data_IF_253131064445
#
_entry.id   IF_253131064445
#
_cell.length_a   1.000
_cell.length_b   1.000
_cell.length_c   1.000
_cell.angle_alpha   90.00
_cell.angle_beta   90.00
_cell.angle_gamma   90.00
#
_symmetry.space_group_name_H-M   'P 1'
#
loop_
_entity.id
_entity.type
_entity.pdbx_description
1 polymer ?
#
# COMPACT_ATOMS: atom_id res chain seq x y z
N UNK A 1 8.76 1.46 39.57
CA UNK A 1 9.39 0.53 38.74
C UNK A 1 7.79 0.80 37.25
N UNK A 2 8.07 0.85 36.15
CA UNK A 2 7.71 0.24 34.97
C UNK A 2 6.24 0.16 34.29
N UNK A 3 5.14 1.19 34.81
CA UNK A 3 3.89 1.21 33.88
C UNK A 3 4.17 1.72 32.51
N UNK A 4 5.05 2.65 31.97
CA UNK A 4 5.67 2.79 30.97
C UNK A 4 5.73 1.46 29.51
N UNK A 5 6.44 0.08 30.94
CA UNK A 5 7.14 -1.06 30.12
C UNK A 5 5.71 -2.00 30.13
N UNK A 6 4.91 -2.05 30.69
CA UNK A 6 4.08 -3.00 30.69
C UNK A 6 2.59 -2.05 29.49
N UNK A 7 3.08 -0.74 29.30
CA UNK A 7 1.62 -0.24 28.01
C UNK A 7 2.25 -1.31 26.42
N UNK A 8 0.89 -1.56 26.59
CA UNK A 8 1.00 -1.97 25.10
C UNK A 8 1.03 -0.76 24.01
N UNK A 9 2.24 -0.61 23.28
CA UNK A 9 1.69 0.50 21.92
C UNK A 9 0.30 0.25 21.59
N UNK A 10 -0.37 1.64 21.09
CA UNK A 10 -1.79 1.34 20.49
C UNK A 10 -1.56 0.82 18.69
N UNK A 11 -2.61 0.30 18.59
CA UNK A 11 -2.26 -0.21 17.67
C UNK A 11 -4.20 -0.63 16.81
N UNK A 12 -4.57 -0.24 15.63
CA UNK A 12 -5.40 0.07 15.15
C UNK A 12 -5.95 -1.30 14.31
N UNK A 13 -6.58 -2.15 14.49
CA UNK A 13 -7.36 -3.03 13.83
C UNK A 13 -8.85 -2.56 13.56
N UNK A 14 -9.31 -2.44 12.26
CA UNK A 14 -10.31 -2.00 12.07
C UNK A 14 -10.93 -3.70 10.79
N UNK A 15 -12.28 -3.93 11.35
CA UNK A 15 -12.74 -4.86 10.36
C UNK A 15 -13.94 -4.38 9.45
N UNK A 16 -14.69 -4.23 8.41
CA UNK A 16 -16.17 -4.06 8.46
C UNK A 16 -16.61 -5.18 6.96
N UNK A 17 -17.41 -5.11 6.88
CA UNK A 17 -18.12 -6.26 6.28
C UNK A 17 -19.24 -5.62 5.59
N UNK A 18 -19.50 -5.91 3.96
CA UNK A 18 -20.11 -5.26 3.37
C UNK A 18 -20.15 -6.16 1.95
N UNK A 19 -20.66 -5.57 0.93
CA UNK A 19 -20.90 -6.52 -0.28
C UNK A 19 -20.54 -6.20 -1.16
N UNK A 20 -19.87 -6.62 -2.36
CA UNK A 20 -19.89 -6.05 -3.65
C UNK A 20 -21.07 -5.16 -4.46
N UNK A 21 -22.10 -6.08 -4.28
CA UNK A 21 -23.43 -5.58 -4.47
C UNK A 21 -23.97 -4.42 -4.01
N UNK A 22 -23.56 -3.92 -3.15
CA UNK A 22 -24.09 -2.82 -2.29
C UNK A 22 -24.08 -1.62 -2.74
N UNK A 23 -24.69 -0.33 -3.54
CA UNK A 23 -24.14 0.73 -4.39
C UNK A 23 -23.51 1.22 -3.61
N UNK A 24 -23.64 1.58 -1.70
CA UNK A 24 -22.59 2.46 -0.68
C UNK A 24 -21.17 1.92 -0.33
N UNK A 25 -21.19 0.49 -1.34
CA UNK A 25 -20.06 -0.28 -1.11
C UNK A 25 -18.54 0.70 -1.16
N UNK A 26 -17.84 0.68 -0.46
CA UNK A 26 -16.24 1.95 -0.60
C UNK A 26 -15.60 1.36 -0.68
N UNK A 27 -15.21 -0.23 -1.28
CA UNK A 27 -14.02 -1.36 -1.70
C UNK A 27 -13.30 -0.40 -2.76
N UNK A 28 -13.78 -0.19 -3.75
CA UNK A 28 -13.23 0.76 -4.88
C UNK A 28 -12.43 2.16 -4.18
N UNK A 29 -12.98 2.47 -3.74
CA UNK A 29 -12.30 4.45 -3.25
C UNK A 29 -11.54 4.23 -1.61
N UNK A 30 -11.73 2.96 -1.08
CA UNK A 30 -10.46 2.68 -0.16
C UNK A 30 -9.11 2.18 -0.93
N UNK A 31 -9.38 1.07 -1.97
CA UNK A 31 -8.22 0.39 -2.85
C UNK A 31 -7.64 1.94 -3.38
N UNK A 32 -8.43 2.99 -4.25
CA UNK A 32 -7.75 3.98 -5.19
C UNK A 32 -7.38 5.03 -3.68
N UNK A 33 -7.84 4.68 -2.77
CA UNK A 33 -7.23 6.00 -1.55
C UNK A 33 -5.72 5.60 -0.89
N UNK A 34 -5.19 4.22 -1.13
CA UNK A 34 -3.88 3.65 -0.71
C UNK A 34 -2.82 3.69 -1.90
N UNK A 35 -1.95 5.08 -1.72
CA UNK A 35 -1.76 5.09 -3.16
C UNK A 35 -0.38 3.95 -3.08
N UNK A 36 0.55 4.14 -2.45
CA UNK A 36 1.92 3.46 -2.16
C UNK A 36 1.90 1.73 -1.65
N UNK A 37 1.63 1.41 -2.40
CA UNK A 37 1.69 -0.09 -1.91
C UNK A 37 3.64 -0.98 -2.60
N UNK A 38 3.92 -1.75 -1.66
CA UNK A 38 5.28 -2.74 -2.12
C UNK A 38 4.64 -3.87 -2.06
N UNK A 39 3.47 -4.55 -1.36
CA UNK A 39 3.73 -6.01 -1.76
C UNK A 39 2.20 -6.12 -1.72
N UNK A 40 1.52 -7.10 -2.72
CA UNK A 40 0.44 -7.59 -2.87
C UNK A 40 0.34 -9.42 -2.96
N UNK A 41 0.10 -10.18 -2.05
CA UNK A 41 -0.38 -11.21 -1.75
C UNK A 41 -2.04 -11.85 -2.00
N UNK A 42 -2.28 -13.18 -2.24
CA UNK A 42 -3.24 -13.66 -2.39
C UNK A 42 -3.10 -15.19 -2.18
N UNK A 43 -3.85 -15.89 -1.03
CA UNK A 43 -4.36 -16.61 -1.01
C UNK A 43 -5.57 -17.20 -1.90
N UNK A 44 -5.26 -18.54 -2.09
CA UNK A 44 -6.36 -19.31 -3.40
C UNK A 44 -6.62 -20.57 -2.50
N UNK A 45 -7.68 -21.06 -1.39
CA UNK A 45 -7.65 -22.05 -1.12
C UNK A 45 -8.58 -23.04 -2.21
N UNK A 46 -7.82 -24.22 -1.71
CA UNK A 46 -8.02 -25.66 -2.97
C UNK A 46 -7.80 -25.49 -4.46
N UNK A 47 -6.78 -24.22 -4.59
CA UNK A 47 -6.32 -24.21 -5.51
C UNK A 47 -5.52 -25.07 -5.86
N UNK A 48 -4.59 -25.44 -7.17
CA UNK A 48 -3.55 -26.70 -7.57
C UNK A 48 -2.41 -25.10 -8.05
N UNK A 49 -2.98 -24.33 -8.89
CA UNK A 49 -2.56 -23.17 -9.74
C UNK A 49 -3.42 -21.96 -10.04
N UNK A 50 -2.44 -20.76 -10.06
CA UNK A 50 -3.16 -19.33 -10.60
C UNK A 50 -3.84 -19.56 -11.37
N UNK A 51 -5.49 -18.87 -11.04
CA UNK A 51 -6.52 -18.89 -12.38
C UNK A 51 -5.94 -17.70 -13.21
N UNK A 52 -6.14 -18.59 -14.55
CA UNK A 52 -5.80 -17.78 -16.16
C UNK A 52 -6.15 -16.15 -15.84
N UNK A 53 -7.08 -16.05 -15.48
CA UNK A 53 -7.91 -14.45 -15.85
C UNK A 53 -6.93 -13.98 -14.73
N UNK A 54 -6.66 -14.22 -13.30
CA UNK A 54 -6.02 -13.58 -12.59
C UNK A 54 -3.89 -13.45 -12.77
N UNK A 55 -3.74 -14.83 -13.44
CA UNK A 55 -2.19 -15.06 -14.13
C UNK A 55 -2.37 -13.22 -14.77
N UNK A 56 -3.20 -13.58 -16.03
CA UNK A 56 -3.13 -12.37 -17.39
C UNK A 56 -3.18 -10.85 -16.64
N UNK A 57 -3.84 -10.82 -15.54
CA UNK A 57 -4.28 -9.27 -15.09
C UNK A 57 -3.04 -9.06 -14.11
N UNK A 58 -2.12 -9.83 -13.84
CA UNK A 58 -0.44 -9.58 -13.05
C UNK A 58 0.03 -9.62 -13.95
N UNK A 59 -0.28 -9.95 -15.28
CA UNK A 59 1.34 -10.17 -16.67
C UNK A 59 1.06 -8.92 -17.23
N UNK A 60 0.19 -8.28 -16.60
CA UNK A 60 -0.65 -6.95 -17.78
C UNK A 60 -0.26 -5.78 -16.46
N UNK A 61 -0.09 -6.07 -15.28
CA UNK A 61 0.36 -4.74 -14.81
C UNK A 61 1.23 -3.86 -14.96
N UNK A 62 1.89 -3.74 -16.27
CA UNK A 62 3.02 -2.97 -16.67
C UNK A 62 4.01 -3.19 -15.96
N UNK A 63 4.94 -2.08 -15.71
CA UNK A 63 6.29 -1.64 -15.16
C UNK A 63 6.46 -0.59 -14.71
N UNK A 64 7.29 -0.50 -13.54
CA UNK A 64 7.73 0.79 -12.88
C UNK A 64 8.84 1.43 -12.92
N UNK A 65 9.42 2.36 -12.46
CA UNK A 65 10.48 2.91 -13.29
C UNK A 65 11.54 3.03 -11.54
N UNK A 66 12.90 3.22 -11.90
CA UNK A 66 13.66 3.10 -10.94
C UNK A 66 14.32 4.89 -11.27
N UNK A 67 13.95 5.78 -10.98
CA UNK A 67 15.54 7.33 -11.56
C UNK A 67 16.10 7.42 -10.66
N UNK A 68 17.46 7.75 -10.96
CA UNK A 68 18.63 8.27 -9.93
C UNK A 68 18.97 9.35 -10.26
N UNK A 69 18.64 9.48 -8.71
CA UNK A 69 19.64 11.36 -8.68
C UNK A 69 18.49 12.41 -9.27
N UNK A 70 17.15 11.99 -9.43
CA UNK A 70 15.85 12.51 -9.77
C UNK A 70 16.18 14.05 -9.09
N UNK A 71 16.06 15.25 -9.98
CA UNK A 71 15.81 16.43 -9.08
C UNK A 71 14.55 17.01 -8.65
N UNK A 72 13.62 17.05 -7.94
CA UNK A 72 12.67 17.81 -7.32
C UNK A 72 12.33 19.16 -8.20
N UNK A 73 12.77 19.87 -8.88
CA UNK A 73 12.45 20.70 -9.74
C UNK A 73 11.32 20.08 -10.91
N UNK A 74 11.66 18.92 -11.55
CA UNK A 74 11.35 18.03 -12.67
C UNK A 74 9.89 17.91 -12.20
N UNK A 75 9.44 17.79 -11.02
CA UNK A 75 8.15 17.45 -10.97
C UNK A 75 7.01 19.20 -11.19
N UNK A 76 7.75 20.01 -10.63
CA UNK A 76 7.30 21.48 -10.89
C UNK A 76 7.35 22.03 -12.54
N UNK A 77 8.05 21.42 -13.46
CA UNK A 77 8.14 21.75 -14.91
C UNK A 77 6.82 22.04 -15.16
N UNK A 78 6.10 22.42 -16.30
CA UNK A 78 5.11 23.01 -16.60
C UNK A 78 5.08 21.82 -17.79
N UNK A 79 5.89 21.13 -18.82
CA UNK A 79 5.84 20.03 -19.40
C UNK A 79 5.48 18.74 -19.25
N UNK A 80 6.45 18.42 -17.52
CA UNK A 80 5.74 17.27 -16.63
C UNK A 80 4.12 17.59 -16.61
N UNK A 81 3.95 18.65 -15.68
CA UNK A 81 2.39 18.80 -15.48
C UNK A 81 1.62 18.43 -16.51
N UNK A 82 1.66 18.99 -17.77
CA UNK A 82 1.34 18.74 -18.77
C UNK A 82 0.68 17.35 -19.26
N UNK A 83 1.82 16.21 -19.12
CA UNK A 83 2.47 15.02 -20.07
C UNK A 83 1.49 14.13 -19.23
N UNK A 84 2.22 13.98 -17.75
CA UNK A 84 1.66 13.59 -16.70
C UNK A 84 0.55 13.13 -15.76
N UNK A 85 0.55 14.43 -15.28
CA UNK A 85 -0.58 14.91 -13.74
C UNK A 85 -1.64 14.96 -14.92
N UNK A 86 -2.02 16.14 -15.81
CA UNK A 86 -3.17 16.45 -16.54
C UNK A 86 -3.69 14.71 -17.42
N UNK A 87 -2.79 14.04 -17.62
CA UNK A 87 -3.57 13.10 -18.57
C UNK A 87 -3.39 11.61 -17.92
N UNK A 88 -2.85 11.42 -16.78
CA UNK A 88 -3.46 10.32 -15.85
C UNK A 88 -2.95 10.63 -14.34
N UNK A 89 -2.74 9.30 -13.88
CA UNK A 89 -2.35 9.12 -12.44
C UNK A 89 -1.01 8.34 -12.34
N UNK A 90 -0.15 9.65 -12.42
CA UNK A 90 0.86 9.64 -11.88
C UNK A 90 1.93 9.23 -10.55
N UNK A 91 2.21 8.65 -10.03
CA UNK A 91 2.76 8.04 -8.83
C UNK A 91 4.45 8.20 -8.63
N UNK A 92 4.69 8.89 -7.46
CA UNK A 92 6.18 9.13 -7.48
C UNK A 92 6.33 8.85 -5.77
N UNK A 93 7.51 7.92 -5.59
CA UNK A 93 8.30 7.71 -4.23
C UNK A 93 9.16 7.80 -4.15
N UNK A 94 10.27 8.09 -2.80
CA UNK A 94 11.96 8.27 -2.98
C UNK A 94 11.85 6.96 -2.43
N UNK A 95 12.81 7.12 -3.00
CA UNK A 95 13.62 4.93 -2.91
C UNK A 95 14.87 4.88 -1.27
N UNK A 96 14.57 4.09 -0.80
CA UNK A 96 15.63 4.48 -0.02
C UNK A 96 15.96 4.96 1.17
N UNK A 97 15.19 6.21 1.56
CA UNK A 97 14.38 7.27 2.31
C UNK A 97 14.21 6.71 3.49
N UNK A 98 14.49 6.63 4.51
CA UNK A 98 14.24 6.42 6.01
C UNK A 98 13.16 7.78 6.40
N UNK A 99 11.78 7.45 6.44
CA UNK A 99 10.79 8.58 6.30
C UNK A 99 11.15 9.38 7.88
N UNK A 100 11.92 8.72 9.17
CA UNK A 100 12.08 9.30 10.39
C UNK A 100 13.23 9.66 10.19
N UNK A 101 14.33 9.24 9.38
CA UNK A 101 16.15 10.29 9.39
C UNK A 101 16.06 11.12 8.12
N UNK A 102 15.68 11.11 6.92
CA UNK A 102 15.85 11.21 5.72
C UNK A 102 15.28 11.96 5.43
N UNK A 103 15.26 13.00 4.60
CA UNK A 103 14.25 13.95 3.63
C UNK A 103 13.71 12.91 2.83
N UNK A 104 12.37 12.97 2.75
CA UNK A 104 11.56 12.29 2.16
C UNK A 104 10.47 12.51 1.05
N UNK A 105 9.97 12.33 -0.27
CA UNK A 105 8.83 12.92 -0.68
C UNK A 105 7.95 12.22 -1.79
N UNK A 106 6.94 12.29 -2.40
CA UNK A 106 5.89 11.73 -3.10
C UNK A 106 4.99 12.53 -3.88
N UNK A 107 4.89 12.27 -5.01
CA UNK A 107 3.93 12.76 -6.19
C UNK A 107 2.77 11.79 -5.97
N UNK A 108 1.37 12.45 -5.86
CA UNK A 108 -0.06 11.95 -5.66
C UNK A 108 -0.22 11.79 -6.66
N UNK A 109 -1.45 10.60 -7.33
CA UNK A 109 -2.05 11.19 -8.38
C UNK A 109 -3.09 12.07 -8.31
N UNK A 110 -3.72 12.45 -7.18
CA UNK A 110 -3.94 14.18 -7.23
C UNK A 110 -3.44 15.60 -7.53
N UNK A 111 -2.21 14.95 -8.16
CA UNK A 111 -1.67 16.00 -8.89
C UNK A 111 -0.80 16.72 -7.31
N UNK A 112 -0.51 16.32 -6.63
CA UNK A 112 0.16 17.35 -4.82
C UNK A 112 1.30 16.26 -4.77
N UNK A 113 2.78 17.38 -4.56
CA UNK A 113 3.55 16.65 -4.13
C UNK A 113 3.67 16.82 -2.91
N UNK A 114 4.27 16.25 -2.09
CA UNK A 114 3.98 16.16 -0.69
C UNK A 114 5.56 16.01 -0.46
N UNK A 115 6.61 16.50 0.48
CA UNK A 115 7.21 16.45 0.59
C UNK A 115 8.10 16.48 2.73
N UNK A 116 8.14 15.42 2.81
CA UNK A 116 9.00 15.41 4.44
C UNK A 116 9.91 15.86 4.78
N UNK A 117 10.56 16.78 5.44
CA UNK A 117 11.53 17.36 5.24
C UNK A 117 12.35 17.04 7.34
N UNK A 118 13.61 17.37 7.14
CA UNK A 118 13.94 17.67 8.34
C UNK A 118 14.19 19.34 8.55
N UNK A 119 13.76 19.55 9.76
CA UNK A 119 13.93 21.31 10.10
C UNK A 119 14.69 22.15 9.43
N UNK A 120 16.17 21.56 9.10
CA UNK A 120 17.37 22.62 8.52
C UNK A 120 16.51 22.95 6.93
N UNK A 121 16.30 21.68 6.27
CA UNK A 121 15.98 21.90 5.49
C UNK A 121 14.72 22.15 5.03
N UNK A 122 13.68 22.53 5.89
CA UNK A 122 12.56 23.51 5.74
C UNK A 122 12.80 24.93 5.76
N UNK A 123 13.64 25.33 6.80
CA UNK A 123 14.06 26.39 7.11
C UNK A 123 14.67 27.18 5.91
N UNK A 124 15.99 25.82 5.32
CA UNK A 124 16.51 26.26 3.91
C UNK A 124 15.72 26.78 2.46
N UNK A 125 14.48 25.83 2.62
CA UNK A 125 13.59 25.68 1.20
C UNK A 125 13.04 27.09 1.32
N UNK A 126 12.17 27.53 2.53
CA UNK A 126 11.65 28.69 2.70
C UNK A 126 10.06 28.32 2.42
N UNK A 127 9.50 27.15 1.83
CA UNK A 127 8.50 27.02 1.00
C UNK A 127 7.02 26.95 2.67
N UNK A 128 6.21 27.11 2.37
CA UNK A 128 4.76 27.04 3.16
C UNK A 128 4.90 25.49 3.29
N UNK A 129 5.23 25.16 4.62
CA UNK A 129 4.69 23.93 5.41
C UNK A 129 4.18 23.72 7.09
N UNK A 130 3.67 22.54 7.46
CA UNK A 130 2.97 22.91 8.90
C UNK A 130 4.25 21.49 10.29
N UNK A 131 4.63 21.73 10.74
CA UNK A 131 4.95 20.44 11.45
C UNK A 131 4.60 19.61 11.12
N UNK A 132 4.98 18.12 10.95
CA UNK A 132 4.48 16.86 11.39
C UNK A 132 3.87 16.76 12.67
N UNK A 133 2.80 15.52 12.25
CA UNK A 133 1.82 15.51 13.63
C UNK A 133 2.75 14.65 14.86
N UNK A 134 3.66 13.84 13.90
CA UNK A 134 4.36 13.13 14.94
C UNK A 134 5.65 13.60 15.87
N UNK A 135 6.01 15.02 15.46
CA UNK A 135 6.33 15.60 15.77
C UNK A 135 5.98 16.27 17.48
N UNK A 136 7.59 16.05 18.86
CA UNK A 136 7.19 16.59 20.09
C UNK A 136 6.73 17.91 20.39
N UNK A 137 7.12 18.06 21.19
CA UNK A 137 7.35 19.63 21.55
C UNK A 137 8.24 20.32 20.34
N UNK A 138 9.38 19.87 19.95
CA UNK A 138 10.35 20.84 19.28
C UNK A 138 9.93 19.80 17.86
N UNK A 139 9.61 20.41 16.96
CA UNK A 139 9.55 19.80 15.13
C UNK A 139 10.98 19.97 14.90
N UNK A 140 11.19 18.28 14.78
CA UNK A 140 12.66 17.99 14.14
C UNK A 140 11.68 17.75 12.27
N UNK A 141 10.46 17.63 12.07
CA UNK A 141 9.92 17.13 10.66
C UNK A 141 8.65 18.26 10.55
N UNK A 142 8.92 18.61 9.02
CA UNK A 142 8.32 19.52 8.63
C UNK A 142 6.94 18.95 7.55
N UNK A 143 6.27 19.11 7.25
CA UNK A 143 5.43 18.61 6.05
C UNK A 143 5.08 19.41 5.00
N UNK A 144 5.59 20.02 3.45
CA UNK A 144 5.69 21.05 2.76
C UNK A 144 4.49 20.26 1.56
N UNK A 145 3.58 20.58 1.74
CA UNK A 145 2.20 20.76 0.32
C UNK A 145 2.62 21.33 -0.97
N UNK A 146 3.14 21.03 -2.25
CA UNK A 146 2.35 21.69 -3.23
C UNK A 146 1.39 21.25 -4.17
N UNK A 147 0.93 22.02 -4.51
CA UNK A 147 -0.37 21.37 -5.50
C UNK A 147 -0.11 22.16 -6.84
N UNK A 148 0.17 21.06 -7.81
CA UNK A 148 0.59 20.76 -9.19
C UNK A 148 -0.22 21.29 -10.45
N UNK A 149 -1.34 21.34 -9.54
CA UNK A 149 -2.65 21.49 -10.63
C UNK A 149 -3.43 22.76 -10.10
N UNK A 150 -3.17 23.78 -9.06
CA UNK A 150 -3.56 25.07 -8.68
C UNK A 150 -2.91 25.85 -10.03
N UNK A 151 -3.54 27.13 -10.47
CA UNK A 151 -3.83 27.82 -11.22
C UNK A 151 -2.70 28.71 -11.36
N UNK A 152 -2.12 29.14 -10.17
CA UNK A 152 -1.29 29.91 -9.44
C UNK A 152 0.36 29.13 -10.08
N UNK A 153 0.21 28.05 -10.15
CA UNK A 153 1.56 26.48 -10.30
C UNK A 153 1.84 26.51 -12.05
N UNK A 154 0.65 26.41 -12.64
CA UNK A 154 0.15 26.18 -14.35
C UNK A 154 0.48 27.29 -14.92
N UNK A 155 0.43 28.71 -14.71
CA UNK A 155 0.58 30.19 -15.54
C UNK A 155 2.00 30.65 -15.39
N UNK A 156 3.19 30.11 -14.48
CA UNK A 156 4.51 30.55 -14.14
C UNK A 156 4.22 31.77 -13.12
N UNK A 157 3.09 31.58 -12.23
CA UNK A 157 2.98 32.86 -11.29
C UNK A 157 3.32 32.94 -10.17
N UNK A 158 3.61 34.25 -9.12
CA UNK A 158 4.24 34.34 -7.82
C UNK A 158 4.58 32.71 -7.10
N UNK A 159 3.83 32.00 -7.05
CA UNK A 159 3.69 31.03 -6.17
C UNK A 159 4.57 29.97 -7.07
N UNK A 160 4.58 29.32 -8.64
CA UNK A 160 5.79 28.64 -9.65
C UNK A 160 6.65 29.39 -8.73
N UNK A 161 7.18 30.51 -9.54
CA UNK A 161 8.44 30.90 -9.22
C UNK A 161 9.16 30.98 -7.70
N UNK A 162 8.50 30.95 -6.59
CA UNK A 162 9.11 30.69 -5.37
C UNK A 162 9.27 29.44 -5.40
N UNK A 163 8.52 28.73 -6.05
CA UNK A 163 8.93 26.79 -5.50
C UNK A 163 9.63 26.58 -6.43
N UNK A 164 9.96 26.80 -7.69
CA UNK A 164 11.03 26.58 -8.53
C UNK A 164 12.25 27.39 -8.13
N UNK A 165 12.71 28.36 -7.82
CA UNK A 165 13.53 29.02 -6.91
C UNK A 165 14.11 28.30 -5.95
N UNK A 166 13.11 28.23 -4.99
CA UNK A 166 13.68 26.77 -3.70
C UNK A 166 14.19 25.67 -4.32
N UNK A 167 13.70 24.94 -5.31
CA UNK A 167 14.53 23.53 -5.83
C UNK A 167 15.12 23.89 -6.49
N UNK A 168 16.03 25.22 -7.19
CA UNK A 168 16.32 24.93 -8.16
C UNK A 168 18.06 25.90 -7.33
N UNK A 169 17.61 27.12 -7.26
CA UNK A 169 18.94 27.91 -6.83
C UNK A 169 18.76 27.89 -5.17
N UNK A 170 18.27 27.92 -4.16
CA UNK A 170 18.34 27.80 -2.71
C UNK A 170 18.81 26.82 -2.17
N UNK A 171 17.89 25.16 -2.58
CA UNK A 171 18.07 24.16 -2.39
C UNK A 171 17.99 22.93 -2.88
N UNK A 172 18.98 22.72 -4.09
CA UNK A 172 18.46 21.66 -5.30
C UNK A 172 18.59 19.98 -4.71
N UNK A 173 17.22 19.76 -4.12
CA UNK A 173 17.05 18.41 -3.74
C UNK A 173 17.03 17.85 -4.79
N UNK A 174 18.02 16.36 -4.67
CA UNK A 174 17.90 14.76 -5.49
C UNK A 174 17.25 13.91 -4.84
N UNK A 175 16.96 12.86 -5.28
CA UNK A 175 16.86 11.62 -4.65
C UNK A 175 17.01 10.73 -5.67
N UNK A 176 16.54 9.44 -5.33
CA UNK A 176 16.22 8.06 -6.07
C UNK A 176 14.76 7.91 -6.33
N UNK A 177 13.43 7.92 -7.09
CA UNK A 177 12.50 7.51 -6.92
C UNK A 177 12.20 6.47 -7.74
N UNK A 178 11.43 5.72 -7.14
CA UNK A 178 10.24 4.95 -7.76
C UNK A 178 8.95 5.66 -8.18
N UNK A 179 8.51 5.57 -9.70
CA UNK A 179 7.81 6.15 -10.45
C UNK A 179 6.83 4.85 -11.09
N UNK A 180 5.52 5.15 -11.37
CA UNK A 180 4.42 4.50 -11.90
C UNK A 180 3.35 5.56 -12.50
N UNK A 181 2.94 5.07 -13.82
CA UNK A 181 1.57 6.34 -14.10
C UNK A 181 0.83 5.30 -14.94
N UNK A 182 -0.64 5.37 -14.23
CA UNK A 182 -1.80 4.71 -15.34
C UNK A 182 -2.44 5.43 -16.19
N UNK A 183 -1.58 5.20 -17.24
CA UNK A 183 -1.92 5.60 -19.11
C UNK A 183 -1.58 4.79 -19.96
N UNK A 184 -2.47 4.24 -20.72
CA UNK A 184 -2.14 3.43 -21.84
C UNK A 184 -0.84 3.82 -22.96
N UNK A 185 -0.37 4.79 -22.64
CA UNK A 185 1.01 5.33 -23.41
C UNK A 185 2.22 5.18 -22.53
N UNK A 186 2.46 4.39 -21.71
CA UNK A 186 3.56 3.73 -21.05
C UNK A 186 4.87 4.10 -21.61
N UNK A 187 5.16 3.85 -22.90
CA UNK A 187 6.76 4.36 -23.08
C UNK A 187 6.98 5.66 -22.95
N UNK A 188 6.12 6.40 -22.47
CA UNK A 188 6.90 8.27 -22.32
C UNK A 188 7.42 8.53 -21.06
N UNK A 189 7.52 7.59 -20.19
CA UNK A 189 8.72 7.89 -18.99
C UNK A 189 10.00 7.90 -19.45
N UNK A 190 10.53 6.37 -20.07
CA UNK A 190 11.83 6.32 -20.36
C UNK A 190 12.20 7.88 -21.56
N UNK A 191 11.30 8.21 -22.56
CA UNK A 191 11.51 9.43 -22.99
C UNK A 191 11.54 10.63 -22.50
N UNK A 192 10.85 10.76 -21.63
CA UNK A 192 11.17 12.29 -20.53
C UNK A 192 11.90 12.32 -19.81
N UNK A 193 12.47 11.38 -18.88
CA UNK A 193 13.37 11.34 -17.82
C UNK A 193 15.09 10.64 -18.59
N UNK A 194 14.96 10.65 -19.84
CA UNK A 194 15.94 10.72 -20.96
C UNK A 194 17.51 10.69 -20.33
N UNK A 195 17.82 12.36 -19.79
CA UNK A 195 18.59 12.96 -19.00
C UNK A 195 18.91 12.16 -17.63
N UNK A 196 18.33 11.63 -17.11
CA UNK A 196 18.58 10.56 -15.80
C UNK A 196 19.11 9.21 -16.17
N UNK A 197 19.68 8.24 -14.93
CA UNK A 197 19.84 7.37 -15.02
C UNK A 197 18.62 6.53 -14.74
N UNK A 198 17.78 6.25 -16.03
CA UNK A 198 16.51 5.29 -15.37
C UNK A 198 16.26 3.44 -16.08
N UNK A 199 15.82 3.22 -14.98
CA UNK A 199 15.83 1.89 -14.97
C UNK A 199 14.26 1.33 -14.77
N UNK A 200 14.05 0.04 -15.94
CA UNK A 200 12.66 -0.11 -15.74
C UNK A 200 12.64 -1.36 -15.20
N UNK A 201 11.36 -1.41 -14.47
CA UNK A 201 11.52 -2.40 -12.98
C UNK A 201 10.12 -3.67 -13.35
N UNK A 202 10.77 -5.03 -13.34
CA UNK A 202 9.36 -5.93 -13.51
C UNK A 202 9.43 -6.08 -11.92
N UNK A 203 7.93 -6.60 -12.07
CA UNK A 203 7.18 -7.43 -10.43
C UNK A 203 7.81 -8.58 -10.18
N UNK A 204 8.27 -8.56 -8.97
CA UNK A 204 8.91 -9.70 -8.82
C UNK A 204 7.67 -11.02 -7.99
N UNK A 205 7.26 -11.72 -8.91
CA UNK A 205 6.58 -12.79 -8.58
C UNK A 205 6.66 -14.09 -7.95
N UNK A 206 6.47 -14.49 -6.74
CA UNK A 206 6.42 -15.58 -6.13
C UNK A 206 5.22 -16.29 -6.02
N UNK A 207 5.09 -17.47 -6.60
CA UNK A 207 4.44 -18.43 -6.30
C UNK A 207 4.79 -19.75 -5.20
N UNK A 208 4.07 -20.11 -4.61
CA UNK A 208 3.75 -21.15 -3.42
C UNK A 208 2.45 -21.92 -3.36
N UNK A 209 3.07 -23.32 -3.60
CA UNK A 209 1.58 -24.64 -3.07
C UNK A 209 1.51 -24.80 -1.44
N UNK A 210 0.54 -24.56 -1.00
CA UNK A 210 0.78 -25.00 0.36
C UNK A 210 -0.07 -27.00 0.24
N UNK A 211 0.73 -27.98 0.75
CA UNK A 211 -0.02 -28.78 1.01
C UNK A 211 -0.52 -29.03 2.33
N UNK A 212 -1.58 -30.02 2.62
CA UNK A 212 -2.53 -30.21 3.42
C UNK A 212 -2.61 -28.76 4.62
N UNK A 213 -2.92 -27.56 4.84
CA UNK A 213 -2.83 -26.57 4.70
C UNK A 213 -4.25 -26.26 6.00
N UNK A 214 -4.33 -26.50 7.34
CA UNK A 214 -5.39 -26.04 8.34
C UNK A 214 -6.06 -24.76 7.78
N UNK A 215 -7.50 -24.39 6.87
CA UNK A 215 -8.12 -23.00 7.29
C UNK A 215 -9.04 -23.21 7.96
N UNK A 216 -9.51 -22.13 8.60
CA UNK A 216 -10.12 -21.61 9.06
C UNK A 216 -11.38 -21.67 8.63
N UNK A 217 -12.49 -21.99 9.22
CA UNK A 217 -14.07 -22.13 8.98
C UNK A 217 -14.80 -20.63 8.92
N UNK A 218 -14.80 -19.69 8.09
CA UNK A 218 -15.69 -19.07 7.96
C UNK A 218 -16.99 -18.70 7.92
N UNK A 219 -18.01 -17.60 8.38
CA UNK A 219 -19.58 -17.66 7.29
C UNK A 219 -19.07 -15.85 7.50
N UNK A 220 -19.27 -15.70 6.08
CA UNK A 220 -19.31 -14.05 5.93
C UNK A 220 -20.18 -13.28 6.95
N UNK A 221 -21.10 -13.53 7.26
CA UNK A 221 -21.66 -13.18 8.07
C UNK A 221 -21.79 -12.38 9.27
N UNK A 222 -20.62 -13.55 10.20
CA UNK A 222 -20.05 -13.29 11.30
C UNK A 222 -18.77 -12.71 12.03
N UNK A 223 -18.44 -11.29 11.57
CA UNK A 223 -17.09 -10.91 11.61
C UNK A 223 -15.86 -11.25 13.76
N UNK A 224 -17.00 -11.66 14.02
CA UNK A 224 -16.22 -11.70 15.79
C UNK A 224 -16.14 -13.49 15.82
N UNK A 225 -16.74 -14.19 14.64
CA UNK A 225 -16.64 -15.79 14.88
C UNK A 225 -18.12 -15.89 15.34
N UNK A 226 -18.27 -17.50 15.79
CA UNK A 226 -19.10 -18.17 16.41
C UNK A 226 -18.31 -18.96 17.09
N UNK A 227 -18.68 -19.35 18.72
CA UNK A 227 -17.51 -20.88 19.17
C UNK A 227 -18.12 -21.95 18.24
N UNK A 228 -17.18 -22.78 17.97
CA UNK A 228 -17.14 -24.19 17.80
C UNK A 228 -17.93 -24.18 16.22
N UNK A 229 -18.59 -22.97 15.78
CA UNK A 229 -19.05 -22.82 14.11
C UNK A 229 -17.92 -22.28 13.51
N UNK A 230 -17.94 -20.92 13.70
CA UNK A 230 -16.99 -20.50 12.81
C UNK A 230 -15.38 -19.13 13.41
N UNK A 231 -14.27 -19.02 12.92
CA UNK A 231 -13.56 -18.15 13.10
C UNK A 231 -13.45 -16.88 13.17
N UNK A 232 -13.09 -15.76 13.68
CA UNK A 232 -13.60 -14.22 13.74
C UNK A 232 -12.40 -13.84 12.53
N UNK A 233 -12.71 -12.44 12.08
CA UNK A 233 -11.55 -11.73 11.44
C UNK A 233 -10.25 -11.44 12.01
N UNK A 234 -10.26 -11.35 13.40
CA UNK A 234 -9.79 -10.69 13.82
C UNK A 234 -8.12 -12.24 13.88
N UNK A 235 -8.46 -13.44 14.26
CA UNK A 235 -7.89 -14.68 14.15
C UNK A 235 -7.62 -14.91 12.75
N UNK A 236 -8.27 -14.96 11.95
CA UNK A 236 -8.07 -15.13 10.17
C UNK A 236 -6.81 -14.12 10.13
N UNK A 237 -7.07 -12.74 10.31
CA UNK A 237 -6.01 -12.31 9.93
C UNK A 237 -4.45 -12.27 10.39
N UNK A 238 -4.38 -13.09 11.62
CA UNK A 238 -3.29 -13.61 12.30
C UNK A 238 -2.57 -14.68 11.34
N UNK A 239 -3.73 -15.26 11.57
CA UNK A 239 -3.33 -16.92 10.58
C UNK A 239 -2.69 -16.24 9.28
N UNK A 240 -3.36 -15.06 8.18
CA UNK A 240 -3.00 -15.10 7.08
C UNK A 240 -1.65 -14.59 6.96
N UNK A 241 -1.13 -13.82 8.06
CA UNK A 241 0.17 -13.21 8.31
C UNK A 241 0.68 -14.58 8.87
N UNK A 242 0.66 -15.42 9.17
CA UNK A 242 1.83 -16.64 9.40
C UNK A 242 2.01 -17.74 8.37
N UNK A 243 0.79 -18.15 7.36
CA UNK A 243 0.65 -18.79 5.91
C UNK A 243 1.82 -17.52 5.29
N UNK A 244 1.37 -16.94 5.05
CA UNK A 244 2.05 -15.50 3.85
C UNK A 244 3.48 -15.65 4.05
N UNK A 245 4.20 -15.95 5.46
CA UNK A 245 5.58 -15.93 6.18
C UNK A 245 5.92 -17.49 5.99
N UNK A 246 5.35 -18.43 5.69
CA UNK A 246 5.12 -19.81 5.72
C UNK A 246 5.77 -20.38 6.86
N UNK A 247 5.17 -19.58 8.32
CA UNK A 247 4.91 -20.43 9.57
C UNK A 247 4.06 -21.21 9.47
N UNK A 248 4.53 -22.52 10.29
CA UNK A 248 4.18 -23.90 10.56
C UNK A 248 3.55 -23.75 11.78
N UNK A 249 1.62 -23.97 11.60
CA UNK A 249 0.63 -23.86 12.72
C UNK A 249 0.59 -25.29 13.41
N UNK A 250 1.02 -26.69 13.15
CA UNK A 250 0.94 -28.27 13.69
C UNK A 250 1.30 -27.89 14.99
N UNK A 251 2.01 -27.42 15.89
CA UNK A 251 2.38 -27.28 17.32
C UNK A 251 2.96 -28.55 17.70
N UNK A 252 4.08 -28.76 16.56
CA UNK A 252 4.55 -30.00 17.25
C UNK A 252 6.08 -29.58 18.08
N UNK A 253 6.20 -30.18 19.25
CA UNK A 253 7.09 -30.41 20.18
C UNK A 253 8.49 -30.96 19.82
N UNK A 254 9.36 -30.78 18.95
CA UNK A 254 10.54 -31.61 18.47
C UNK A 254 11.43 -30.91 19.42
N UNK A 255 11.70 -29.90 19.17
CA UNK A 255 13.19 -29.08 19.88
C UNK A 255 12.86 -27.95 20.67
N UNK A 256 11.52 -27.44 20.15
CA UNK A 256 11.03 -26.08 20.46
C UNK A 256 9.84 -26.07 20.57
N UNK A 257 8.68 -25.44 21.58
CA UNK A 257 7.28 -25.41 21.27
C UNK A 257 6.85 -23.97 20.80
N UNK A 258 6.03 -24.18 19.44
CA UNK A 258 5.49 -23.34 18.74
C UNK A 258 4.20 -23.18 19.02
N UNK A 259 3.79 -22.23 19.85
CA UNK A 259 2.33 -22.56 20.29
C UNK A 259 1.34 -21.76 19.42
N UNK A 260 1.74 -20.47 18.31
CA UNK A 260 0.98 -20.47 17.23
C UNK A 260 0.41 -21.66 16.31
N UNK A 261 -0.86 -21.60 16.85
CA UNK A 261 -1.72 -22.79 16.19
C UNK A 261 -3.07 -22.08 15.03
N UNK A 262 -3.33 -22.64 13.84
CA UNK A 262 -4.23 -22.50 13.34
C UNK A 262 -5.67 -22.47 14.00
N UNK A 263 -6.26 -21.01 13.90
CA UNK A 263 -8.01 -21.22 14.82
C UNK A 263 -8.60 -21.97 14.77
N UNK A 264 -9.72 -22.31 15.50
CA UNK A 264 -10.68 -23.14 15.57
C UNK A 264 -11.93 -22.98 15.65
N UNK A 265 -13.13 -23.44 14.75
CA UNK A 265 -12.40 -24.30 13.95
C UNK A 265 -11.75 -24.38 12.69
N UNK A 266 -11.30 -25.45 12.34
CA UNK A 266 -10.41 -25.60 10.85
C UNK A 266 -11.18 -26.61 9.88
N UNK A 267 -10.76 -26.77 8.91
CA UNK A 267 -10.54 -27.83 7.82
C UNK A 267 -9.57 -27.57 7.01
N UNK A 268 -8.53 -28.95 6.97
CA UNK A 268 -7.46 -29.17 6.21
C UNK A 268 -7.47 -29.24 5.00
N UNK A 269 -7.34 -28.40 3.69
CA UNK A 269 -7.41 -28.38 2.12
C UNK A 269 -6.20 -29.38 1.87
N UNK A 270 -6.24 -29.85 0.86
CA UNK A 270 -5.29 -30.62 0.17
C UNK A 270 -4.62 -29.83 -0.53
N UNK A 271 -4.87 -28.30 -1.01
CA UNK A 271 -3.60 -27.69 -1.68
C UNK A 271 -4.53 -25.87 -1.25
N UNK A 272 -2.98 -25.15 -1.40
CA UNK A 272 -3.46 -23.76 -1.20
C UNK A 272 -2.17 -23.19 -2.21
N UNK A 273 -2.93 -21.64 -3.03
CA UNK A 273 -1.60 -21.51 -3.86
C UNK A 273 -1.74 -19.92 -3.18
N UNK A 274 -0.53 -19.81 -2.71
CA UNK A 274 -0.06 -18.65 -2.59
C UNK A 274 0.83 -17.68 -3.60
N UNK A 275 -0.02 -16.61 -3.92
CA UNK A 275 0.40 -15.87 -4.67
C UNK A 275 1.10 -14.16 -4.32
N UNK A 276 2.50 -13.82 -4.46
CA UNK A 276 3.15 -12.72 -3.72
C UNK A 276 3.71 -11.59 -4.85
N UNK A 277 3.62 -10.62 -5.03
CA UNK A 277 3.64 -9.70 -6.18
C UNK A 277 4.39 -8.69 -5.59
N UNK A 278 6.02 -8.42 -5.19
CA UNK A 278 6.68 -7.32 -5.28
C UNK A 278 6.66 -6.19 -5.65
N UNK A 279 7.20 -5.13 -6.03
CA UNK A 279 7.42 -4.15 -6.58
C UNK A 279 6.54 -2.76 -6.18
N UNK A 280 6.20 -1.87 -6.80
CA UNK A 280 5.84 -0.40 -6.86
C UNK A 280 4.45 -0.79 -7.54
N UNK A 281 3.32 -1.31 -7.03
CA UNK A 281 2.24 -1.37 -7.15
C UNK A 281 0.87 -0.23 -7.27
N UNK A 282 0.32 0.16 -8.28
CA UNK A 282 -0.13 1.25 -8.13
C UNK A 282 -1.60 1.11 -7.73
N UNK A 283 -2.59 1.69 -6.89
CA UNK A 283 -3.81 1.27 -6.88
C UNK A 283 -4.53 0.90 -7.57
N UNK A 284 -4.63 0.91 -9.02
CA UNK A 284 -5.45 1.04 -10.02
C UNK A 284 -5.60 -0.56 -10.57
N UNK A 285 -4.00 -1.35 -10.46
CA UNK A 285 -3.67 -2.53 -10.34
C UNK A 285 -4.47 -3.71 -9.68
N UNK A 286 -4.41 -3.12 -8.45
CA UNK A 286 -4.81 -3.94 -6.98
C UNK A 286 -6.07 -3.84 -7.67
N UNK A 287 -7.05 -2.97 -7.86
CA UNK A 287 -8.93 -2.28 -8.35
C UNK A 287 -8.98 -4.03 -9.34
N UNK A 288 -7.97 -3.68 -10.19
CA UNK A 288 -8.34 -5.17 -11.02
C UNK A 288 -8.07 -6.39 -10.51
N UNK A 289 -7.38 -6.32 -10.11
CA UNK A 289 -7.10 -7.94 -9.06
C UNK A 289 -8.22 -8.08 -8.43
N UNK A 290 -8.78 -7.51 -7.64
CA UNK A 290 -9.87 -7.16 -6.75
C UNK A 290 -11.36 -7.58 -7.40
N UNK A 291 -11.52 -7.23 -8.63
CA UNK A 291 -12.21 -7.66 -9.40
C UNK A 291 -11.89 -8.88 -10.47
N UNK A 292 -11.38 -9.14 -10.53
CA UNK A 292 -10.67 -10.92 -10.87
C UNK A 292 -11.14 -11.45 -9.71
N UNK A 293 -10.61 -11.40 -8.67
CA UNK A 293 -11.38 -12.11 -7.48
C UNK A 293 -12.66 -11.98 -7.23
N UNK A 294 -13.36 -11.29 -7.21
CA UNK A 294 -14.61 -11.48 -7.04
C UNK A 294 -15.49 -11.99 -8.31
N UNK A 295 -14.78 -12.14 -9.93
CA UNK A 295 -15.61 -12.62 -10.66
C UNK A 295 -15.06 -14.29 -10.74
N UNK A 296 -13.96 -14.32 -9.62
CA UNK A 296 -13.41 -16.02 -9.80
C UNK A 296 -14.73 -16.74 -9.03
N UNK A 297 -15.93 -16.22 -8.45
CA UNK A 297 -16.64 -16.92 -7.85
C UNK A 297 -17.97 -16.77 -8.63
N UNK A 298 -18.22 -16.70 -10.27
CA UNK A 298 -18.95 -16.59 -11.04
C UNK A 298 -19.49 -18.06 -11.69
N UNK A 299 -18.19 -18.61 -11.18
CA UNK A 299 -18.15 -20.11 -11.44
C UNK A 299 -18.60 -21.00 -9.69
N UNK A 300 -19.36 -22.19 -9.74
CA UNK A 300 -19.28 -22.59 -8.24
C UNK A 300 -17.53 -23.16 -8.27
N UNK A 301 -17.02 -22.83 -7.31
CA UNK A 301 -15.32 -23.39 -6.49
C UNK A 301 -15.70 -24.28 -5.15
N UNK A 302 -14.92 -24.99 -5.42
CA UNK A 302 -14.76 -25.73 -3.80
C UNK A 302 -14.80 -24.76 -2.84
N UNK A 303 -13.47 -24.11 -2.69
CA UNK A 303 -13.49 -22.62 -1.47
C UNK A 303 -14.80 -22.02 -1.65
N UNK A 304 -15.18 -21.87 -0.23
CA UNK A 304 -15.83 -20.53 0.29
C UNK A 304 -15.16 -19.20 0.27
N UNK A 305 -14.24 -18.85 0.10
CA UNK A 305 -13.60 -17.20 -0.11
C UNK A 305 -12.04 -17.53 -0.46
N UNK A 306 -11.43 -16.24 -0.73
CA UNK A 306 -10.06 -16.19 -0.67
C UNK A 306 -9.90 -14.54 -0.37
N UNK A 307 -8.42 -14.47 -0.37
CA UNK A 307 -8.19 -13.59 0.40
C UNK A 307 -6.73 -12.67 -0.65
N UNK A 308 -6.76 -11.32 -0.59
CA UNK A 308 -5.84 -10.12 -0.80
C UNK A 308 -5.47 -9.52 0.42
N UNK A 309 -4.07 -9.59 0.68
CA UNK A 309 -3.29 -9.25 1.39
C UNK A 309 -2.81 -7.75 0.52
N UNK A 310 -2.36 -6.19 1.24
CA UNK A 310 -1.94 -5.24 0.65
C UNK A 310 -0.66 -4.42 1.87
N UNK A 311 0.42 -4.57 1.57
CA UNK A 311 1.58 -3.87 2.16
C UNK A 311 1.92 -2.56 1.80
N UNK A 312 1.01 -1.78 1.67
CA UNK A 312 2.41 -0.70 1.97
C UNK A 312 3.38 -0.35 1.97
N UNK A 313 4.21 1.01 1.67
CA UNK A 313 5.14 1.37 2.07
C UNK A 313 5.66 1.85 3.23
N UNK A 314 6.34 1.28 4.02
CA UNK A 314 6.80 1.74 5.68
C UNK A 314 7.22 3.43 5.18
N UNK A 315 8.24 3.78 4.22
CA UNK A 315 8.83 5.04 4.40
C UNK A 315 8.17 5.43 3.53
N UNK A 316 6.83 5.75 3.86
CA UNK A 316 6.22 6.68 3.16
C UNK A 316 5.76 8.15 3.45
N UNK A 317 5.93 9.46 2.76
CA UNK A 317 5.46 10.15 3.39
C UNK A 317 3.39 10.66 3.53
N UNK A 318 2.79 9.86 3.33
CA UNK A 318 1.60 9.42 3.09
C UNK A 318 1.25 8.22 3.14
N UNK A 319 -0.14 7.73 4.18
CA UNK A 319 -0.54 6.51 4.40
C UNK A 319 -1.50 6.23 3.48
N UNK A 320 -2.96 6.86 3.57
CA UNK A 320 -3.85 6.66 3.34
C UNK A 320 -4.34 8.45 3.10
N UNK A 321 -4.95 8.41 1.51
CA UNK A 321 -5.00 9.65 1.59
C UNK A 321 -3.85 10.72 1.12
N UNK A 322 -4.16 12.05 1.96
CA UNK A 322 -3.01 12.79 1.98
C UNK A 322 -2.52 12.65 3.98
N UNK A 323 -3.00 11.56 4.75
CA UNK A 323 -2.62 11.65 5.63
C UNK A 323 -1.23 11.34 5.99
N UNK A 324 -0.34 12.00 6.79
CA UNK A 324 1.04 11.76 7.23
C UNK A 324 0.97 9.95 7.83
N UNK A 325 2.53 9.47 7.41
CA UNK A 325 2.27 7.83 7.67
C UNK A 325 3.22 8.66 8.92
N UNK A 326 2.86 7.98 10.10
CA UNK A 326 3.79 8.03 11.52
C UNK A 326 4.50 6.44 11.90
N UNK A 327 5.33 6.20 11.05
CA UNK A 327 6.11 4.72 10.72
C UNK A 327 7.03 4.96 12.40
N UNK A 328 7.54 5.96 12.49
CA UNK A 328 8.37 5.87 14.29
C UNK A 328 7.77 5.46 14.99
N UNK A 329 6.51 5.40 15.25
CA UNK A 329 5.17 5.29 16.24
C UNK A 329 3.80 3.83 16.19
N UNK A 330 4.58 2.83 15.22
CA UNK A 330 4.18 2.44 14.83
C UNK A 330 3.44 2.39 13.19
N UNK A 331 3.74 1.93 12.28
CA UNK A 331 3.88 2.13 10.76
C UNK A 331 3.35 0.96 10.25
N UNK A 332 2.36 0.68 11.10
CA UNK A 332 1.26 -0.58 9.81
C UNK A 332 0.41 0.11 8.57
N UNK A 333 0.54 0.03 7.65
CA UNK A 333 0.13 0.58 6.78
C UNK A 333 -0.34 -0.66 5.65
N UNK A 334 -0.83 -1.69 5.82
CA UNK A 334 -1.90 -2.78 5.16
C UNK A 334 -2.97 -2.72 5.52
N UNK A 335 -3.54 -3.26 4.30
CA UNK A 335 -4.90 -3.56 4.38
C UNK A 335 -5.50 -5.33 3.73
N UNK A 336 -6.48 -5.96 4.23
CA UNK A 336 -7.13 -7.24 3.38
C UNK A 336 -8.48 -7.04 2.61
N UNK A 337 -8.52 -7.81 2.21
CA UNK A 337 -9.66 -8.03 1.19
C UNK A 337 -10.31 -10.07 1.40
N UNK A 338 -11.23 -10.51 2.07
CA UNK A 338 -11.74 -11.68 1.90
C UNK A 338 -12.28 -11.75 1.63
N UNK A 339 -12.62 -12.09 0.44
CA UNK A 339 -13.45 -12.22 -0.62
C UNK A 339 -14.39 -13.60 -0.68
N UNK A 340 -15.38 -13.40 -0.42
CA UNK A 340 -16.79 -14.99 0.17
C UNK A 340 -17.47 -15.09 -1.79
N UNK A 341 -17.89 -16.15 -1.51
CA UNK A 341 -18.66 -16.46 -2.70
C UNK A 341 -20.03 -15.81 -3.12
N UNK A 342 -20.79 -15.51 -1.81
CA UNK A 342 -22.01 -15.11 -1.94
C UNK A 342 -21.51 -13.40 -2.28
N UNK A 343 -20.51 -12.77 -2.54
CA UNK A 343 -20.39 -11.59 -3.25
C UNK A 343 -20.14 -10.61 -1.86
N UNK A 344 -19.84 -11.17 -0.68
CA UNK A 344 -19.77 -10.67 0.29
C UNK A 344 -18.21 -10.25 0.88
N UNK A 345 -17.56 -9.01 1.07
CA UNK A 345 -16.03 -9.09 1.41
C UNK A 345 -16.23 -9.05 3.45
N UNK A 346 -14.87 -9.25 3.85
CA UNK A 346 -14.29 -8.49 4.89
C UNK A 346 -13.01 -7.75 4.87
N UNK A 347 -13.18 -6.68 4.96
CA UNK A 347 -12.22 -5.75 4.79
C UNK A 347 -11.26 -5.72 6.01
N UNK A 348 -10.61 -5.48 6.14
CA UNK A 348 -9.78 -5.77 7.26
C UNK A 348 -8.28 -4.51 7.19
N UNK A 349 -8.23 -3.57 7.98
CA UNK A 349 -6.85 -2.69 8.09
C UNK A 349 -6.09 -2.24 9.45
N UNK A 350 -4.89 -2.95 9.28
CA UNK A 350 -3.97 -2.62 10.30
C UNK A 350 -3.51 -1.10 9.92
N UNK A 351 -3.82 -0.14 11.21
CA UNK A 351 -3.19 1.19 11.01
C UNK A 351 -2.66 1.75 12.12
N UNK A 352 -1.44 1.88 11.60
CA UNK A 352 -0.28 2.92 12.55
C UNK A 352 -1.02 4.02 13.26
N UNK A 353 -0.51 3.90 14.88
CA UNK A 353 -0.92 4.25 15.76
C UNK A 353 -1.53 5.29 15.87
N UNK A 354 -0.90 6.28 15.25
CA UNK A 354 -1.52 7.86 15.13
C UNK A 354 -1.96 8.20 13.43
N UNK A 355 -1.97 7.03 12.60
CA UNK A 355 -2.16 7.42 11.03
C UNK A 355 -3.40 7.52 11.24
N UNK A 356 -4.04 8.33 9.89
CA UNK A 356 -5.22 8.74 9.76
C UNK A 356 -6.22 7.14 9.26
N UNK A 357 -6.82 6.40 10.10
CA UNK A 357 -8.18 5.39 9.19
C UNK A 357 -9.29 6.03 8.70
N UNK A 358 -9.26 5.73 7.55
CA UNK A 358 -10.07 5.90 6.21
C UNK A 358 -11.97 5.03 7.11
N UNK A 359 -12.97 5.59 6.37
CA UNK A 359 -14.04 5.33 7.09
C UNK A 359 -14.94 4.17 5.95
#
# INVERSE_FOLDING_TARGET
MLRELEACPRHLFVCEKSSFLQEKSRHSALVESHYYNCSVSLLLPECASLPEHIKRTIDNFGRYYLVRNLSLHEFVKEDFINTFVKKGAFYALTYRTRIDQDNSAAVLPTGKLILSVDKDTYEELGLQGKPSLYSGKNPLRHIIQVDLTEEGLASGGKKFQRVNWAFTEKKPLKFDFLLAWDNTEAPFILSYFSNYDVKESNFKITSRISRDLPCPVLKSGDLQGKPEESCSSEELFDWLGAVSNSIDCDNDSSNFISTFCCPHPNNTIERAHLCTINGFVIPENIQRLLDQLREYFAEPKLTQWVSLIVHGFADSPVSWKEYEHGFFKGGENLYSFVVFNNQDYWLQMAVGTHDGCPP
#
